data_IF_943650836571
#
_entry.id   IF_943650836571
#
_cell.length_a   1.000
_cell.length_b   1.000
_cell.length_c   1.000
_cell.angle_alpha   90.00
_cell.angle_beta   90.00
_cell.angle_gamma   90.00
#
_symmetry.space_group_name_H-M   'P 1'
#
loop_
_entity.id
_entity.type
_entity.pdbx_description
1 polymer ?
#
# COMPACT_ATOMS: atom_id res chain seq x y z
N UNK A 1 -5.98 19.96 -15.93
CA UNK A 1 -6.84 18.70 -15.63
C UNK A 1 -6.47 17.87 -14.66
N UNK A 2 -7.33 18.34 -13.19
CA UNK A 2 -6.93 17.76 -11.76
C UNK A 2 -7.24 16.33 -11.36
N UNK A 3 -8.05 15.60 -12.00
CA UNK A 3 -8.00 14.21 -11.76
C UNK A 3 -8.68 13.09 -13.13
N UNK A 4 -9.01 12.41 -13.81
CA UNK A 4 -9.64 11.72 -14.79
C UNK A 4 -9.46 10.18 -14.63
N UNK A 5 -10.12 9.03 -14.81
CA UNK A 5 -10.36 7.57 -14.14
C UNK A 5 -10.03 6.89 -15.56
N UNK A 6 -9.64 5.77 -15.64
CA UNK A 6 -9.86 4.73 -16.64
C UNK A 6 -11.01 3.65 -16.56
N UNK A 7 -12.05 3.12 -17.18
CA UNK A 7 -12.91 2.85 -17.11
C UNK A 7 -12.57 0.83 -16.35
N UNK A 8 -11.59 0.58 -16.94
CA UNK A 8 -10.85 -1.05 -16.68
C UNK A 8 -10.15 -0.84 -15.49
N UNK A 9 -9.82 0.60 -14.73
CA UNK A 9 -9.23 0.50 -13.66
C UNK A 9 -9.87 0.96 -12.25
N UNK A 10 -11.27 0.36 -12.42
CA UNK A 10 -12.09 0.97 -11.54
C UNK A 10 -11.57 1.55 -9.44
N UNK A 11 -10.96 0.13 -9.61
CA UNK A 11 -10.02 0.51 -8.02
C UNK A 11 -8.83 1.17 -7.65
N UNK A 12 -8.58 1.32 -8.80
CA UNK A 12 -7.24 2.22 -8.83
C UNK A 12 -7.98 3.95 -9.07
N UNK A 13 -8.94 4.05 -9.67
CA UNK A 13 -9.65 4.91 -10.10
C UNK A 13 -10.01 5.75 -8.62
N UNK A 14 -10.77 5.01 -7.65
CA UNK A 14 -11.02 5.12 -6.80
C UNK A 14 -9.84 5.59 -5.88
N UNK A 15 -8.66 4.72 -5.88
CA UNK A 15 -7.80 5.38 -4.80
C UNK A 15 -7.42 6.57 -5.36
N UNK A 16 -6.89 7.09 -6.18
CA UNK A 16 -6.12 7.78 -6.93
C UNK A 16 -7.45 9.10 -6.70
N UNK A 17 -8.98 9.00 -6.90
CA UNK A 17 -9.61 10.61 -6.59
C UNK A 17 -9.49 10.71 -5.45
N UNK A 18 -9.38 9.61 -4.18
CA UNK A 18 -9.66 9.67 -2.89
C UNK A 18 -8.41 10.61 -2.22
N UNK A 19 -7.30 10.23 -2.96
CA UNK A 19 -5.85 10.50 -2.30
C UNK A 19 -5.66 12.16 -3.26
N UNK A 20 -6.40 12.10 -4.33
CA UNK A 20 -6.53 13.61 -4.83
C UNK A 20 -7.40 14.63 -4.32
N UNK A 21 -8.50 14.17 -3.57
CA UNK A 21 -9.10 15.10 -3.01
C UNK A 21 -8.95 15.59 -1.63
N UNK A 22 -8.77 14.14 -0.95
CA UNK A 22 -8.34 13.52 0.31
C UNK A 22 -9.90 13.07 0.93
N UNK A 23 -10.95 13.00 -0.06
CA UNK A 23 -12.20 12.19 0.49
C UNK A 23 -11.51 10.95 0.24
N UNK A 24 -13.03 9.95 0.72
CA UNK A 24 -13.19 8.77 0.72
C UNK A 24 -14.70 8.31 0.36
N UNK A 25 -15.16 7.41 -0.93
CA UNK A 25 -16.07 7.13 -1.21
C UNK A 25 -16.81 6.00 0.14
N UNK A 26 -18.02 6.08 0.25
CA UNK A 26 -18.77 5.16 1.48
C UNK A 26 -18.89 4.22 0.56
N UNK A 27 -18.88 3.57 -0.42
CA UNK A 27 -18.67 2.22 -0.99
C UNK A 27 -17.63 1.79 -2.13
N UNK A 28 -16.74 1.26 -2.01
CA UNK A 28 -15.92 0.60 -2.67
C UNK A 28 -15.86 0.50 -4.49
N UNK A 29 -15.21 0.96 -5.42
CA UNK A 29 -16.40 1.24 -6.70
C UNK A 29 -16.29 -0.40 -7.38
N UNK A 30 -17.02 -1.02 -7.93
CA UNK A 30 -17.12 -2.39 -8.27
C UNK A 30 -16.69 -2.41 -9.58
N UNK A 31 -15.31 -3.16 -10.11
CA UNK A 31 -15.50 -3.82 -11.87
C UNK A 31 -16.07 -4.87 -12.60
N UNK A 32 -17.20 -3.95 -13.28
CA UNK A 32 -17.61 -4.96 -14.11
C UNK A 32 -17.41 -5.08 -15.62
N UNK A 33 -16.54 -6.35 -15.90
CA UNK A 33 -15.77 -6.38 -17.10
C UNK A 33 -16.88 -6.45 -18.73
N UNK A 34 -18.09 -7.63 -17.78
CA UNK A 34 -19.07 -7.56 -18.50
C UNK A 34 -19.85 -6.44 -19.13
N UNK A 35 -19.52 -6.10 -20.01
CA UNK A 35 -20.09 -4.27 -20.34
C UNK A 35 -20.80 -5.12 -21.87
N UNK A 36 -22.07 -3.86 -22.14
CA UNK A 36 -22.51 -4.56 -23.17
C UNK A 36 -21.53 -4.03 -24.64
N UNK A 37 -20.28 -3.68 -24.50
CA UNK A 37 -19.58 -3.37 -25.71
C UNK A 37 -18.35 -5.30 -25.33
N UNK A 38 -18.17 -5.44 -24.39
CA UNK A 38 -17.77 -6.59 -24.25
C UNK A 38 -18.40 -7.81 -24.96
N UNK A 39 -19.79 -7.94 -25.18
CA UNK A 39 -21.01 -8.91 -25.11
C UNK A 39 -21.05 -8.88 -27.26
N UNK A 40 -20.51 -7.84 -27.26
CA UNK A 40 -20.95 -7.93 -29.53
C UNK A 40 -19.93 -8.86 -29.74
N UNK A 41 -20.04 -9.40 -30.57
CA UNK A 41 -18.90 -10.30 -31.17
C UNK A 41 -18.97 -9.34 -32.41
N UNK A 42 -17.43 -9.19 -32.69
CA UNK A 42 -16.94 -7.97 -34.08
C UNK A 42 -16.15 -8.82 -34.55
N UNK A 43 -15.61 -8.80 -36.01
CA UNK A 43 -14.71 -9.74 -36.40
C UNK A 43 -13.43 -8.61 -36.28
N UNK A 44 -12.59 -9.39 -36.48
CA UNK A 44 -11.19 -8.89 -36.71
C UNK A 44 -10.94 -7.29 -37.77
N UNK A 45 -11.71 -7.52 -38.88
CA UNK A 45 -11.30 -6.71 -39.79
C UNK A 45 -12.57 -5.28 -39.72
N UNK A 46 -13.24 -5.71 -38.91
CA UNK A 46 -14.45 -4.70 -37.91
C UNK A 46 -13.67 -4.08 -36.86
N UNK A 47 -12.90 -4.68 -36.05
CA UNK A 47 -12.19 -4.16 -34.99
C UNK A 47 -10.76 -3.22 -35.14
N UNK A 48 -10.51 -3.64 -36.63
CA UNK A 48 -9.16 -2.54 -37.20
C UNK A 48 -9.72 -1.50 -37.96
N UNK A 49 -11.15 -1.64 -38.49
CA UNK A 49 -11.69 -0.42 -39.22
C UNK A 49 -11.92 0.48 -38.28
N UNK A 50 -12.65 0.05 -37.04
CA UNK A 50 -13.20 1.13 -35.96
C UNK A 50 -11.68 1.65 -34.92
N UNK A 51 -10.62 1.28 -35.19
CA UNK A 51 -9.40 1.69 -34.57
C UNK A 51 -8.64 2.73 -35.07
N UNK A 52 -8.66 2.69 -36.43
CA UNK A 52 -8.38 3.65 -37.77
C UNK A 52 -9.42 4.44 -38.14
N UNK A 53 -10.52 4.75 -37.49
CA UNK A 53 -11.51 5.86 -37.36
C UNK A 53 -11.33 6.46 -36.11
N UNK A 54 -11.15 5.86 -35.41
CA UNK A 54 -10.40 6.16 -34.02
C UNK A 54 -9.31 6.60 -33.55
N UNK A 55 -8.40 6.57 -34.85
CA UNK A 55 -6.94 6.44 -34.28
C UNK A 55 -6.20 7.86 -33.48
N UNK A 56 -7.16 9.03 -33.16
CA UNK A 56 -6.44 9.96 -32.25
C UNK A 56 -7.25 9.47 -30.94
N UNK A 57 -8.40 8.93 -30.67
CA UNK A 57 -8.52 8.29 -29.63
C UNK A 57 -7.70 7.18 -29.26
N UNK A 58 -7.16 6.42 -30.07
CA UNK A 58 -6.39 5.48 -29.72
C UNK A 58 -5.08 5.77 -29.09
N UNK A 59 -4.70 7.11 -29.32
CA UNK A 59 -3.13 7.65 -29.18
C UNK A 59 -3.67 8.47 -27.92
N UNK A 60 -4.67 9.15 -27.69
CA UNK A 60 -4.99 9.44 -26.32
C UNK A 60 -5.08 8.78 -25.42
N UNK A 61 -6.22 7.35 -25.75
CA UNK A 61 -5.82 6.68 -24.34
C UNK A 61 -5.11 6.11 -24.09
N UNK A 62 -4.09 5.53 -25.35
CA UNK A 62 -2.51 5.37 -24.51
C UNK A 62 -2.22 5.60 -24.16
N UNK A 63 -2.10 7.41 -24.49
CA UNK A 63 -1.48 8.22 -23.42
C UNK A 63 -1.75 8.70 -21.65
N UNK A 64 -2.80 8.48 -21.97
CA UNK A 64 -4.20 8.80 -20.56
C UNK A 64 -3.84 7.18 -20.13
N UNK A 65 -3.33 5.96 -20.29
CA UNK A 65 -3.34 4.67 -19.85
C UNK A 65 -1.73 4.62 -19.04
N UNK A 66 -0.39 5.58 -20.32
CA UNK A 66 0.58 5.85 -19.36
C UNK A 66 0.34 6.57 -18.27
N UNK A 67 0.14 7.57 -18.44
CA UNK A 67 0.22 8.69 -17.29
C UNK A 67 -0.55 8.18 -16.14
N UNK A 68 -1.76 7.51 -16.34
CA UNK A 68 -3.16 6.99 -15.24
C UNK A 68 -2.00 6.20 -14.44
N UNK A 69 -1.27 5.38 -14.98
CA UNK A 69 -0.56 4.43 -14.29
C UNK A 69 0.76 4.85 -13.47
N UNK A 70 1.68 5.89 -13.69
CA UNK A 70 2.17 6.75 -13.46
C UNK A 70 2.17 7.77 -12.18
N UNK A 71 0.88 8.02 -12.35
CA UNK A 71 -0.04 8.64 -11.08
C UNK A 71 -0.10 7.86 -9.99
N UNK A 72 -0.72 6.82 -10.25
CA UNK A 72 -0.87 5.34 -8.88
C UNK A 72 0.04 5.46 -8.48
N UNK A 73 1.28 4.84 -9.79
CA UNK A 73 2.50 4.13 -8.51
C UNK A 73 3.42 5.33 -7.82
N UNK A 74 3.40 6.21 -8.14
CA UNK A 74 3.58 7.76 -7.39
C UNK A 74 3.00 7.75 -6.50
N UNK A 75 1.89 8.26 -6.11
CA UNK A 75 1.30 7.93 -5.11
C UNK A 75 1.09 7.31 -4.17
N UNK A 76 1.64 6.06 -4.47
CA UNK A 76 1.37 4.59 -3.90
C UNK A 76 2.93 4.24 -3.36
N UNK A 77 3.72 4.98 -3.99
CA UNK A 77 5.36 5.51 -3.39
C UNK A 77 5.23 6.05 -2.10
N UNK A 78 4.81 7.64 -2.30
CA UNK A 78 4.99 8.57 -1.69
C UNK A 78 4.07 7.98 -0.37
N UNK A 79 3.52 7.52 -0.01
CA UNK A 79 2.16 7.01 0.98
C UNK A 79 3.11 5.94 1.37
N UNK A 80 3.86 5.17 0.94
CA UNK A 80 4.65 3.60 1.62
C UNK A 80 6.19 4.72 2.12
N UNK A 81 6.49 5.80 1.29
CA UNK A 81 7.41 7.05 2.19
C UNK A 81 7.05 7.66 3.30
N UNK A 82 6.00 8.04 3.50
CA UNK A 82 5.28 8.46 4.99
C UNK A 82 4.89 7.42 5.57
N UNK A 83 4.26 6.40 5.45
CA UNK A 83 4.50 5.11 6.54
C UNK A 83 5.94 4.68 6.99
N UNK A 84 6.91 4.87 6.36
CA UNK A 84 8.15 4.61 6.97
C UNK A 84 8.93 5.58 7.87
N UNK A 85 8.68 6.84 7.36
CA UNK A 85 8.82 7.97 8.12
C UNK A 85 8.48 7.83 9.88
N UNK A 86 6.59 7.92 9.20
CA UNK A 86 5.93 7.81 10.69
C UNK A 86 7.00 6.45 11.62
N UNK A 87 6.73 5.04 11.44
CA UNK A 87 6.98 4.11 11.87
C UNK A 87 8.73 4.18 12.54
N UNK A 88 9.07 5.22 11.72
CA UNK A 88 10.71 5.18 12.46
C UNK A 88 10.45 6.25 13.40
N UNK A 89 9.68 7.05 13.45
CA UNK A 89 9.27 8.54 14.58
C UNK A 89 9.15 7.63 15.86
N UNK A 90 7.93 6.89 15.31
CA UNK A 90 7.24 5.80 16.54
C UNK A 90 8.51 5.17 17.29
N UNK A 91 9.10 4.38 16.38
CA UNK A 91 10.35 3.57 17.18
C UNK A 91 11.07 4.31 17.88
N UNK A 92 11.51 5.72 17.23
CA UNK A 92 12.62 6.24 18.34
C UNK A 92 11.48 6.88 19.72
N UNK A 93 10.43 7.27 19.46
CA UNK A 93 9.60 7.71 20.54
C UNK A 93 9.51 6.36 21.89
N UNK A 94 9.35 5.17 21.11
CA UNK A 94 9.18 4.02 21.89
C UNK A 94 10.35 3.68 23.22
N UNK A 95 11.62 3.88 22.17
CA UNK A 95 13.18 3.68 22.48
C UNK A 95 13.39 4.81 23.83
N UNK A 96 12.99 6.14 23.45
CA UNK A 96 13.36 7.27 24.52
C UNK A 96 12.24 7.09 25.52
N UNK A 97 11.24 6.67 25.24
CA UNK A 97 9.76 6.32 26.66
C UNK A 97 10.80 4.93 27.33
N UNK A 98 11.56 3.69 26.81
CA UNK A 98 11.86 2.92 27.61
C UNK A 98 13.48 3.83 28.26
N UNK A 99 13.00 4.83 29.40
CA UNK A 99 14.32 5.04 30.28
C UNK A 99 15.02 3.66 30.62
N UNK A 100 16.25 3.69 30.71
CA UNK A 100 16.96 2.51 31.48
C UNK A 100 15.85 1.64 33.18
N UNK A 101 15.78 0.97 32.67
CA UNK A 101 15.54 -0.32 34.05
C UNK A 101 16.34 0.82 35.26
N UNK A 102 16.25 1.34 36.63
CA UNK A 102 17.11 1.19 37.93
C UNK A 102 17.83 0.20 37.38
N UNK A 103 19.27 0.32 37.35
CA UNK A 103 19.67 -1.12 38.04
C UNK A 103 19.81 -0.88 39.35
N UNK A 104 18.71 -1.23 40.22
CA UNK A 104 18.62 -1.48 42.05
C UNK A 104 19.54 -2.02 41.64
N UNK A 105 20.64 -1.77 42.73
CA UNK A 105 22.04 -2.06 43.09
C UNK A 105 21.75 -3.31 43.59
N UNK A 106 21.64 -4.60 43.38
CA UNK A 106 21.79 -5.76 44.67
C UNK A 106 23.03 -5.93 44.06
N UNK A 107 23.40 -5.29 44.97
CA UNK A 107 25.16 -5.94 45.47
C UNK A 107 25.19 -6.99 46.28
N UNK A 108 26.13 -7.97 45.44
CA UNK A 108 26.62 -9.10 45.74
C UNK A 108 26.09 -10.34 46.35
N UNK A 109 25.27 -11.01 45.17
CA UNK A 109 25.02 -12.85 44.85
C UNK A 109 25.93 -13.15 44.23
N UNK A 110 27.03 -13.81 44.83
CA UNK A 110 28.00 -15.00 44.10
C UNK A 110 27.17 -15.86 43.90
N UNK A 111 27.77 -15.87 42.75
CA UNK A 111 27.21 -17.43 42.00
C UNK A 111 26.82 -18.41 42.35
N UNK A 112 27.51 -18.91 43.80
CA UNK A 112 28.06 -20.30 44.32
C UNK A 112 26.81 -20.96 45.08
N UNK A 113 25.87 -19.56 45.58
CA UNK A 113 24.88 -20.41 46.86
C UNK A 113 24.27 -21.48 45.86
N UNK A 114 23.36 -21.35 44.81
CA UNK A 114 22.63 -22.67 44.23
C UNK A 114 23.32 -23.67 43.60
N UNK A 115 24.64 -23.79 43.93
CA UNK A 115 25.77 -25.42 43.56
C UNK A 115 25.37 -25.95 45.04
N UNK A 116 24.84 -25.74 46.17
CA UNK A 116 25.54 -25.94 47.64
C UNK A 116 24.41 -26.44 47.85
N UNK A 117 23.20 -25.67 47.74
CA UNK A 117 21.70 -26.33 48.30
C UNK A 117 21.40 -27.64 47.27
N UNK A 118 21.75 -27.84 46.14
CA UNK A 118 21.27 -29.36 45.59
C UNK A 118 22.28 -30.55 45.98
N UNK A 119 23.29 -30.34 47.00
CA UNK A 119 24.04 -31.54 47.69
C UNK A 119 23.59 -31.92 49.06
N UNK A 120 22.66 -31.38 49.58
CA UNK A 120 22.74 -31.11 50.99
C UNK A 120 21.37 -32.37 50.87
N UNK A 121 20.27 -32.39 49.96
CA UNK A 121 19.03 -32.95 49.73
C UNK A 121 19.35 -34.72 49.27
N UNK A 122 20.21 -34.84 49.12
CA UNK A 122 20.25 -36.57 48.70
C UNK A 122 20.92 -37.52 49.63
N UNK A 123 21.20 -37.36 51.11
CA UNK A 123 20.98 -37.99 52.02
C UNK A 123 20.49 -37.64 53.03
#
# INVERSE_FOLDING_TARGET
MAFFGLTEFQRKTQYLFERTFNLKFIRPFMQYNSTRAAGVDIDNDTILRIEELNDLDMQLYDYAKDLFQQRYQYKRQLERMEERIKNREERRLHRSNESPREETEEQGRLPTEDYMSQIIEKW
#
